data_IF_042166508345
#
_entry.id   IF_042166508345
#
_cell.length_a   1.000
_cell.length_b   1.000
_cell.length_c   1.000
_cell.angle_alpha   90.00
_cell.angle_beta   90.00
_cell.angle_gamma   90.00
#
_symmetry.space_group_name_H-M   'P 1'
#
loop_
_entity.id
_entity.type
_entity.pdbx_description
1 polymer ?
#
# COMPACT_ATOMS: atom_id res chain seq x y z
N UNK A 1 17.42 7.80 11.05
CA UNK A 1 16.97 7.28 10.05
C UNK A 1 15.67 5.90 10.46
N UNK A 2 15.79 5.51 11.85
CA UNK A 2 14.19 4.51 12.09
C UNK A 2 13.14 5.57 12.27
N UNK A 3 13.11 7.17 12.58
CA UNK A 3 12.10 8.07 12.95
C UNK A 3 11.48 8.12 11.93
N UNK A 4 11.96 8.54 10.75
CA UNK A 4 11.01 8.72 9.00
C UNK A 4 10.01 7.75 9.35
N UNK A 5 10.28 6.93 9.31
CA UNK A 5 9.38 5.51 9.24
C UNK A 5 8.29 5.25 10.57
N UNK A 6 8.47 5.93 11.45
CA UNK A 6 7.77 6.29 12.72
C UNK A 6 8.28 4.88 14.05
N UNK A 7 9.20 4.03 13.42
CA UNK A 7 9.69 3.22 13.86
C UNK A 7 11.12 3.47 15.06
N UNK A 8 10.93 2.57 16.20
CA UNK A 8 12.28 3.01 17.01
C UNK A 8 13.58 2.08 16.81
N UNK A 9 13.46 0.94 15.93
CA UNK A 9 14.37 0.64 15.55
C UNK A 9 14.45 -0.26 13.87
N UNK A 10 15.40 -0.15 13.41
CA UNK A 10 15.22 -0.36 11.99
C UNK A 10 17.14 -1.49 11.61
N UNK A 11 16.69 -1.57 10.60
CA UNK A 11 17.57 -2.27 9.98
C UNK A 11 18.31 -2.02 8.59
N UNK A 12 19.21 -2.25 7.80
CA UNK A 12 19.85 -2.10 6.47
C UNK A 12 20.34 -3.45 6.09
N UNK A 13 18.41 -3.87 5.56
CA UNK A 13 18.51 -5.13 4.53
C UNK A 13 19.34 -5.49 3.02
N UNK A 14 20.26 -5.13 3.42
CA UNK A 14 21.19 -5.48 1.38
C UNK A 14 20.70 -6.05 0.60
N UNK A 15 20.74 -7.85 0.55
CA UNK A 15 20.79 -8.76 0.17
C UNK A 15 19.37 -8.59 -0.39
N UNK A 16 18.16 -8.42 0.91
CA UNK A 16 16.74 -8.00 0.96
C UNK A 16 16.55 -6.92 -0.81
N UNK A 17 16.70 -6.19 -0.50
CA UNK A 17 16.99 -4.72 -1.00
C UNK A 17 17.45 -5.47 -2.45
N UNK A 18 18.02 -5.69 -2.80
CA UNK A 18 18.52 -5.91 -4.41
C UNK A 18 17.91 -7.53 -4.56
N UNK A 19 17.45 -8.27 -3.99
CA UNK A 19 16.10 -9.19 -4.51
C UNK A 19 14.95 -8.56 -4.80
N UNK A 20 14.47 -7.60 -4.43
CA UNK A 20 12.95 -6.84 -4.39
C UNK A 20 13.41 -5.79 -5.91
N UNK A 21 14.67 -4.86 -5.62
CA UNK A 21 15.09 -4.50 -6.87
C UNK A 21 15.10 -5.08 -8.26
N UNK A 22 15.81 -6.06 -8.21
CA UNK A 22 15.94 -7.19 -9.15
C UNK A 22 14.52 -7.62 -9.65
N UNK A 23 13.50 -7.85 -8.62
CA UNK A 23 12.15 -7.95 -8.98
C UNK A 23 11.12 -7.41 -9.47
N UNK A 24 11.19 -5.88 -9.58
CA UNK A 24 10.72 -4.51 -9.52
C UNK A 24 11.31 -4.59 -11.40
N UNK A 25 12.67 -4.40 -11.43
CA UNK A 25 13.46 -4.41 -13.08
C UNK A 25 13.08 -5.83 -14.02
N UNK A 26 12.63 -6.95 -13.59
CA UNK A 26 11.96 -7.66 -14.30
C UNK A 26 10.27 -7.27 -14.35
N UNK A 27 9.16 -7.24 -13.36
CA UNK A 27 8.26 -6.85 -13.61
C UNK A 27 8.23 -5.31 -14.84
N UNK A 28 9.17 -4.66 -14.42
CA UNK A 28 9.36 -3.21 -15.63
C UNK A 28 9.46 -3.53 -17.00
N UNK A 29 10.56 -4.84 -17.34
CA UNK A 29 11.01 -5.27 -18.46
C UNK A 29 9.62 -6.22 -18.95
N UNK A 30 8.94 -6.69 -18.53
CA UNK A 30 7.83 -7.66 -18.70
C UNK A 30 6.90 -6.30 -19.02
N UNK A 31 6.55 -4.78 -18.20
CA UNK A 31 5.02 -4.52 -19.07
C UNK A 31 5.52 -3.18 -19.86
N UNK A 32 7.11 -3.21 -20.49
CA UNK A 32 7.70 -2.84 -21.47
C UNK A 32 7.32 -3.81 -22.93
N UNK A 33 7.84 -5.43 -22.51
CA UNK A 33 7.19 -6.42 -23.41
C UNK A 33 5.91 -6.24 -24.07
N UNK A 34 4.99 -5.60 -23.18
CA UNK A 34 3.07 -6.15 -23.26
C UNK A 34 2.75 -4.89 -23.69
N UNK A 35 3.97 -3.51 -23.98
CA UNK A 35 3.83 -2.30 -24.69
C UNK A 35 2.12 -1.20 -23.35
N UNK A 36 3.15 -1.23 -22.07
CA UNK A 36 2.43 -0.57 -21.12
C UNK A 36 3.14 0.28 -20.96
N UNK A 37 2.58 1.66 -20.75
CA UNK A 37 2.97 2.49 -20.22
C UNK A 37 3.83 2.68 -18.94
N UNK A 38 4.93 2.80 -18.96
CA UNK A 38 5.66 2.19 -17.47
C UNK A 38 5.57 3.55 -17.14
N UNK A 39 5.70 4.91 -17.16
CA UNK A 39 5.05 5.85 -16.33
C UNK A 39 4.34 5.55 -15.20
N UNK A 40 3.37 5.29 -15.85
CA UNK A 40 1.94 5.21 -15.60
C UNK A 40 1.73 3.71 -14.43
N UNK A 41 2.69 2.87 -14.30
CA UNK A 41 2.62 1.60 -13.66
C UNK A 41 2.80 2.36 -12.02
N UNK A 42 1.71 1.24 -11.21
CA UNK A 42 1.58 1.36 -9.90
C UNK A 42 1.26 -0.09 -9.53
N UNK A 43 2.04 -0.22 -7.72
CA UNK A 43 2.02 -1.77 -7.37
C UNK A 43 0.51 -2.04 -7.13
N UNK A 44 -0.76 -2.95 -7.94
CA UNK A 44 -1.25 -3.04 -7.42
C UNK A 44 -1.39 -4.10 -5.95
N UNK A 45 -0.26 -4.99 -6.09
CA UNK A 45 -0.31 -5.90 -5.26
C UNK A 45 1.06 -6.40 -4.85
N UNK A 46 1.22 -6.54 -3.69
CA UNK A 46 2.37 -7.12 -3.15
C UNK A 46 2.39 -8.19 -1.96
N UNK A 47 2.50 -9.25 -2.37
CA UNK A 47 2.60 -10.41 -0.69
C UNK A 47 3.75 -11.15 -0.79
N UNK A 48 3.73 -11.30 0.45
CA UNK A 48 4.97 -12.49 1.29
C UNK A 48 5.00 -13.32 1.55
N UNK A 49 4.78 -14.83 1.31
CA UNK A 49 4.11 -16.19 1.27
C UNK A 49 5.45 -16.99 2.21
N UNK A 50 5.08 -17.12 3.20
CA UNK A 50 6.22 -18.58 3.50
C UNK A 50 6.53 -19.44 2.54
N UNK A 51 7.45 -20.12 2.22
CA UNK A 51 7.72 -21.09 1.51
C UNK A 51 8.17 -22.34 2.23
N UNK A 52 8.18 -23.31 1.38
CA UNK A 52 8.84 -24.68 1.93
C UNK A 52 10.05 -24.54 2.79
N UNK A 53 9.98 -24.53 4.29
CA UNK A 53 11.09 -24.89 4.77
C UNK A 53 12.02 -25.85 4.67
N UNK A 54 13.28 -25.93 4.00
CA UNK A 54 14.55 -26.59 4.17
C UNK A 54 14.73 -27.36 5.34
N UNK A 55 14.55 -28.63 5.29
CA UNK A 55 15.02 -29.15 6.50
C UNK A 55 16.55 -29.40 6.68
N UNK A 56 17.64 -29.07 8.07
CA UNK A 56 18.81 -29.69 7.99
C UNK A 56 19.01 -29.70 9.95
N UNK A 57 20.20 -30.20 9.87
CA UNK A 57 20.09 -30.69 11.46
C UNK A 57 21.59 -30.25 11.84
N UNK A 58 21.40 -29.77 13.27
CA UNK A 58 22.83 -29.85 13.70
C UNK A 58 23.17 -31.13 14.83
N UNK A 59 24.36 -31.04 15.03
CA UNK A 59 24.72 -32.25 16.05
C UNK A 59 25.53 -31.69 17.10
N UNK A 60 24.87 -31.77 18.08
CA UNK A 60 25.85 -31.61 19.70
C UNK A 60 26.12 -32.22 20.51
N UNK A 61 26.94 -31.68 21.66
CA UNK A 61 27.13 -33.10 22.26
C UNK A 61 26.64 -33.78 22.78
N UNK A 62 26.69 -35.37 23.44
CA UNK A 62 26.02 -36.55 23.80
C UNK A 62 24.45 -36.66 23.09
N UNK A 63 25.07 -36.55 21.75
CA UNK A 63 24.09 -37.27 20.86
C UNK A 63 22.78 -36.39 20.27
N UNK A 64 22.93 -35.25 21.07
CA UNK A 64 21.80 -34.50 20.99
C UNK A 64 21.85 -33.61 19.57
N UNK A 65 20.79 -33.93 18.96
CA UNK A 65 20.48 -32.94 17.60
C UNK A 65 19.63 -32.01 17.48
N UNK A 66 19.38 -30.67 17.36
CA UNK A 66 19.07 -29.17 16.96
C UNK A 66 18.41 -29.16 15.67
N UNK A 67 17.72 -28.21 15.14
CA UNK A 67 17.22 -28.14 14.11
C UNK A 67 17.93 -26.80 13.66
N UNK A 68 18.01 -26.84 12.41
CA UNK A 68 18.77 -26.28 11.64
C UNK A 68 18.41 -25.78 10.07
N UNK A 69 17.19 -25.18 10.37
CA UNK A 69 15.85 -24.82 9.08
C UNK A 69 16.83 -23.55 8.38
N UNK A 70 16.40 -23.93 6.81
CA UNK A 70 15.97 -23.04 6.06
C UNK A 70 14.23 -21.99 6.30
N UNK A 71 14.26 -20.70 6.75
CA UNK A 71 12.72 -20.34 6.03
C UNK A 71 12.94 -19.65 4.72
N UNK A 72 12.31 -20.12 3.42
CA UNK A 72 12.51 -19.26 2.14
C UNK A 72 10.73 -18.26 2.18
N UNK A 73 10.98 -17.45 1.90
CA UNK A 73 9.80 -16.98 0.92
C UNK A 73 9.44 -16.54 -0.60
N UNK A 74 8.09 -16.51 -0.61
CA UNK A 74 8.09 -16.65 -1.71
C UNK A 74 7.51 -15.02 -2.14
N UNK A 75 7.85 -14.35 -3.09
CA UNK A 75 7.26 -12.79 -3.35
C UNK A 75 6.10 -12.78 -4.32
N UNK A 76 5.35 -12.13 -4.28
CA UNK A 76 4.51 -12.23 -5.02
C UNK A 76 4.09 -10.63 -5.89
N UNK A 77 4.22 -10.15 -6.87
CA UNK A 77 4.27 -8.42 -7.00
C UNK A 77 3.14 -8.81 -8.35
N UNK A 78 2.36 -7.61 -8.29
CA UNK A 78 1.73 -7.09 -9.76
C UNK A 78 1.41 -5.70 -9.86
N UNK A 79 2.01 -5.75 -10.89
CA UNK A 79 1.76 -4.27 -11.69
C UNK A 79 0.81 -3.98 -12.51
N UNK A 80 0.18 -2.85 -12.15
CA UNK A 80 -1.01 -2.13 -12.83
C UNK A 80 -0.53 -0.95 -13.76
N UNK A 81 -1.28 0.15 -14.72
CA UNK A 81 -1.22 0.82 -15.03
C UNK A 81 -2.21 1.58 -14.79
N UNK A 82 -2.22 2.61 -14.34
CA UNK A 82 -2.83 3.75 -13.41
C UNK A 82 -3.91 4.54 -14.58
N UNK A 83 -5.39 3.96 -14.61
CA UNK A 83 -6.27 4.75 -15.23
C UNK A 83 -6.43 6.03 -14.71
N UNK A 84 -6.48 6.89 -16.06
CA UNK A 84 -6.96 8.41 -15.94
C UNK A 84 -7.78 8.59 -14.87
N UNK A 85 -7.69 9.46 -14.07
CA UNK A 85 -8.26 10.00 -12.84
C UNK A 85 -9.43 10.67 -13.88
N UNK A 86 -11.17 10.26 -13.51
CA UNK A 86 -11.67 10.43 -13.85
C UNK A 86 -12.32 11.82 -13.26
N UNK A 87 -12.61 13.33 -13.93
CA UNK A 87 -13.01 13.99 -13.19
C UNK A 87 -14.00 14.04 -12.60
N UNK A 88 -14.34 13.88 -11.00
CA UNK A 88 -16.00 14.21 -10.39
C UNK A 88 -16.27 15.01 -11.12
N UNK A 89 -17.77 14.67 -11.53
CA UNK A 89 -18.34 15.87 -11.94
C UNK A 89 -19.25 16.91 -10.94
N UNK A 90 -18.76 18.09 -11.39
CA UNK A 90 -19.40 19.46 -10.42
C UNK A 90 -20.71 18.80 -9.48
N UNK A 91 -20.18 18.33 -7.77
CA UNK A 91 -21.27 18.14 -7.40
C UNK A 91 -22.24 19.56 -7.23
N UNK A 92 -23.64 19.48 -8.05
CA UNK A 92 -24.81 20.17 -8.54
C UNK A 92 -24.46 20.65 -6.89
N UNK A 93 -24.38 22.14 -6.33
CA UNK A 93 -24.89 22.02 -4.52
C UNK A 93 -26.46 22.93 -5.08
N UNK A 94 -26.85 21.14 -4.03
CA UNK A 94 -27.89 21.19 -4.14
C UNK A 94 -28.07 22.62 -2.60
N UNK A 95 -29.26 23.16 -3.09
CA UNK A 95 -29.88 24.06 -2.07
C UNK A 95 -29.62 24.03 -0.61
N UNK A 96 -28.89 24.18 0.18
CA UNK A 96 -29.78 23.44 1.64
C UNK A 96 -31.26 24.25 2.12
N UNK A 97 -31.26 22.79 2.20
CA UNK A 97 -33.02 22.37 2.76
C UNK A 97 -33.32 22.87 4.35
N UNK A 98 -33.69 24.14 5.09
CA UNK A 98 -33.81 24.65 5.45
C UNK A 98 -34.91 24.32 6.81
N UNK A 99 -35.27 24.06 7.80
CA UNK A 99 -35.81 23.42 8.32
C UNK A 99 -37.03 24.50 8.84
N UNK A 100 -38.26 24.37 8.91
CA UNK A 100 -39.32 25.54 9.19
C UNK A 100 -39.24 25.75 10.65
N UNK A 101 -38.53 25.87 11.35
CA UNK A 101 -37.70 26.79 12.48
C UNK A 101 -36.76 27.47 11.72
N UNK A 102 -35.94 27.21 10.80
CA UNK A 102 -34.51 27.87 10.37
C UNK A 102 -35.26 29.16 9.47
N UNK A 103 -36.82 28.50 8.52
CA UNK A 103 -37.05 29.43 7.31
C UNK A 103 -38.05 30.42 8.66
N UNK A 104 -38.80 30.36 9.75
CA UNK A 104 -39.27 31.30 10.78
C UNK A 104 -38.54 32.04 11.18
N UNK A 105 -37.58 31.50 11.80
CA UNK A 105 -36.26 32.57 12.09
C UNK A 105 -35.55 33.62 11.39
N UNK A 106 -35.78 33.01 10.36
CA UNK A 106 -35.60 34.03 8.68
C UNK A 106 -36.39 34.71 8.61
N UNK A 107 -37.81 34.66 8.57
CA UNK A 107 -38.91 35.56 8.27
C UNK A 107 -38.97 36.76 9.72
N UNK A 108 -38.75 36.15 11.07
CA UNK A 108 -38.84 37.31 12.21
C UNK A 108 -37.69 38.10 11.65
N UNK A 109 -38.17 38.99 11.79
CA UNK A 109 -37.03 40.53 11.76
C UNK A 109 -36.94 40.90 13.28
N UNK A 110 -36.05 40.88 13.78
CA UNK A 110 -35.32 41.23 15.59
C UNK A 110 -35.07 42.39 14.98
N UNK A 111 -35.76 43.32 16.07
CA UNK A 111 -35.78 45.22 16.15
C UNK A 111 -36.87 45.44 15.27
N UNK A 112 -37.78 46.57 15.26
CA UNK A 112 -38.59 47.10 14.47
C UNK A 112 -38.01 48.08 13.67
N UNK A 113 -37.22 47.43 12.41
CA UNK A 113 -37.12 48.35 11.20
C UNK A 113 -38.60 48.33 10.79
N UNK A 114 -38.46 49.69 10.19
CA UNK A 114 -39.55 50.59 8.82
C UNK A 114 -38.73 49.87 8.08
#
# INVERSE_FOLDING_TARGET
QAKEFKMSQGRWPVKSCKIVLGLLQNAESNAEFKNLDTENLYIQHIQVNVAQCGRRRTYRAHGRIGPYMNVPCHVEMILAEKEEAVEKPEEEVKPKKFTRKQLAMRRLKIGGGQ
#
